data_IF_667434265932
#
_entry.id   IF_667434265932
#
_cell.length_a   1.000
_cell.length_b   1.000
_cell.length_c   1.000
_cell.angle_alpha   90.00
_cell.angle_beta   90.00
_cell.angle_gamma   90.00
#
_symmetry.space_group_name_H-M   'P 1'
#
loop_
_entity.id
_entity.type
_entity.pdbx_description
1 polymer ?
#
# COMPACT_ATOMS: atom_id res chain seq x y z
N UNK A 1 5.88 27.43 25.65
CA UNK A 1 7.39 27.02 25.12
C UNK A 1 7.90 25.44 26.09
N UNK A 2 6.44 24.18 25.73
CA UNK A 2 7.16 22.70 26.20
C UNK A 2 8.13 22.42 25.53
N UNK A 3 9.47 22.37 25.92
CA UNK A 3 10.61 21.17 25.15
C UNK A 3 9.78 19.66 25.45
N UNK A 4 9.91 19.02 24.20
CA UNK A 4 9.90 17.75 23.95
C UNK A 4 10.88 17.14 23.89
N UNK A 5 11.53 16.06 25.47
CA UNK A 5 12.78 15.65 25.61
C UNK A 5 12.80 13.90 24.44
N UNK A 6 13.06 13.88 23.55
CA UNK A 6 13.36 12.59 23.27
C UNK A 6 13.99 11.32 24.03
N UNK A 7 13.09 10.36 24.56
CA UNK A 7 13.86 9.12 24.75
C UNK A 7 14.72 8.20 24.14
N UNK A 8 15.83 7.73 23.78
CA UNK A 8 16.47 6.66 23.00
C UNK A 8 15.94 5.56 23.58
N UNK A 9 15.08 4.86 22.19
CA UNK A 9 15.12 3.42 22.44
C UNK A 9 16.48 2.48 22.14
N UNK A 10 16.82 1.70 23.02
CA UNK A 10 17.84 0.87 23.39
C UNK A 10 17.46 -0.03 23.44
N UNK A 11 17.60 -1.07 22.03
CA UNK A 11 17.27 -2.19 22.06
C UNK A 11 18.11 -3.51 22.89
N UNK A 12 17.47 -4.18 24.03
CA UNK A 12 18.25 -5.48 24.36
C UNK A 12 17.66 -6.62 23.69
N UNK A 13 19.10 -7.07 23.36
CA UNK A 13 18.60 -8.64 23.24
C UNK A 13 18.81 -9.67 23.89
N UNK A 14 18.00 -10.81 24.00
CA UNK A 14 17.45 -11.76 24.85
C UNK A 14 17.73 -12.35 23.93
N UNK A 15 19.16 -13.47 24.41
CA UNK A 15 19.99 -14.77 23.68
C UNK A 15 19.00 -15.87 24.23
N UNK A 16 18.22 -16.68 23.73
CA UNK A 16 17.85 -17.60 24.12
C UNK A 16 18.64 -18.55 23.59
N UNK A 17 19.85 -19.83 24.49
CA UNK A 17 20.54 -20.75 24.41
C UNK A 17 19.95 -21.69 24.41
N UNK A 18 19.99 -22.42 22.96
CA UNK A 18 19.12 -23.91 23.12
C UNK A 18 20.14 -24.78 22.91
N UNK A 19 20.93 -25.39 23.97
CA UNK A 19 21.71 -26.62 24.27
C UNK A 19 21.12 -27.59 23.15
N UNK A 20 22.01 -28.41 21.87
CA UNK A 20 21.40 -29.27 21.17
C UNK A 20 22.75 -29.80 20.36
N UNK A 21 23.01 -31.25 20.84
CA UNK A 21 24.32 -32.01 20.50
C UNK A 21 24.09 -32.29 19.55
N UNK A 22 25.93 -31.97 18.74
CA UNK A 22 26.54 -32.08 17.50
C UNK A 22 26.32 -33.10 16.59
N UNK A 23 25.97 -32.64 14.83
CA UNK A 23 26.67 -33.35 13.65
C UNK A 23 27.03 -32.32 13.10
N UNK A 24 27.84 -32.34 12.08
CA UNK A 24 29.06 -31.13 11.39
C UNK A 24 27.77 -30.52 10.61
N UNK A 25 27.55 -29.66 10.68
CA UNK A 25 26.52 -29.03 9.50
C UNK A 25 27.83 -28.36 9.06
N UNK A 26 28.21 -28.24 7.73
CA UNK A 26 29.48 -27.41 7.41
C UNK A 26 28.82 -25.93 7.11
N UNK A 27 29.74 -25.25 8.02
CA UNK A 27 29.04 -23.82 8.24
C UNK A 27 28.44 -22.80 6.78
N UNK A 28 27.91 -22.48 6.98
CA UNK A 28 27.32 -21.38 5.46
C UNK A 28 28.10 -19.98 5.92
N UNK A 29 28.90 -19.02 5.15
CA UNK A 29 29.68 -18.61 5.52
C UNK A 29 28.90 -17.12 5.75
N UNK A 30 29.29 -17.03 7.21
CA UNK A 30 28.48 -15.57 7.73
C UNK A 30 28.76 -14.61 6.57
N UNK A 31 27.66 -13.84 6.87
CA UNK A 31 27.66 -12.79 6.23
C UNK A 31 28.74 -11.77 7.28
N UNK A 32 29.47 -10.73 7.41
CA UNK A 32 30.07 -9.92 7.91
C UNK A 32 29.94 -8.52 6.75
N UNK A 33 28.38 -8.20 7.30
CA UNK A 33 28.30 -6.79 7.37
C UNK A 33 28.44 -5.90 8.77
N UNK A 34 29.37 -5.00 7.85
CA UNK A 34 28.98 -4.00 9.34
C UNK A 34 28.04 -3.27 9.55
N UNK A 35 27.44 -3.79 10.67
CA UNK A 35 26.54 -2.58 10.74
C UNK A 35 26.57 -0.94 10.31
N UNK A 36 25.96 -0.44 9.61
CA UNK A 36 26.38 0.50 9.23
C UNK A 36 25.49 1.60 10.40
N UNK A 37 25.41 1.90 11.49
CA UNK A 37 24.65 2.90 11.97
C UNK A 37 23.59 3.61 11.15
N UNK A 38 22.44 2.90 11.14
CA UNK A 38 21.53 4.16 10.35
C UNK A 38 21.42 5.66 10.73
N UNK A 39 21.62 6.33 9.96
CA UNK A 39 20.97 7.90 9.71
C UNK A 39 20.38 8.15 10.54
N UNK A 40 19.65 8.95 11.34
CA UNK A 40 18.81 9.52 12.37
C UNK A 40 17.83 9.89 11.30
N UNK A 41 16.99 9.16 10.70
CA UNK A 41 15.78 10.08 9.70
C UNK A 41 15.07 11.06 11.08
N UNK A 42 15.12 12.12 10.45
CA UNK A 42 14.09 13.33 10.51
C UNK A 42 12.90 13.10 9.93
N UNK A 43 12.65 11.80 9.03
CA UNK A 43 11.37 12.01 8.35
C UNK A 43 10.76 11.11 9.31
N UNK A 44 9.43 11.71 9.56
CA UNK A 44 8.03 11.18 10.18
C UNK A 44 7.72 10.04 9.38
N UNK A 45 7.44 9.30 9.50
CA UNK A 45 6.85 8.29 8.78
C UNK A 45 5.37 8.78 8.92
N UNK A 46 4.52 8.82 7.98
CA UNK A 46 3.47 10.04 8.56
C UNK A 46 2.59 8.10 8.54
N UNK A 47 2.47 7.55 9.79
CA UNK A 47 1.94 6.69 10.33
C UNK A 47 -0.42 7.04 10.06
N UNK A 48 -0.78 6.66 9.66
CA UNK A 48 -2.13 5.90 9.85
C UNK A 48 -2.98 6.78 10.65
N UNK A 49 -3.25 8.28 10.82
CA UNK A 49 -4.09 8.86 11.95
C UNK A 49 -5.06 9.71 11.63
N UNK A 50 -6.05 8.82 11.67
CA UNK A 50 -7.39 9.55 11.47
C UNK A 50 -7.74 10.71 12.40
N UNK A 51 -7.45 10.57 13.28
CA UNK A 51 -8.19 11.58 14.37
C UNK A 51 -7.30 12.36 15.14
N UNK A 52 -5.60 12.44 14.43
CA UNK A 52 -4.63 13.58 14.73
C UNK A 52 -3.96 13.53 15.84
N UNK A 53 -4.45 12.16 17.02
CA UNK A 53 -3.89 12.31 18.53
C UNK A 53 -2.26 11.69 18.36
N UNK A 54 -1.61 11.53 17.43
CA UNK A 54 -0.29 11.19 17.34
C UNK A 54 -0.03 9.69 17.61
N UNK A 55 -1.09 8.89 17.69
CA UNK A 55 -1.30 7.14 17.68
C UNK A 55 -1.43 7.08 16.07
N UNK A 56 -0.70 5.63 15.55
CA UNK A 56 -1.06 4.75 14.63
C UNK A 56 -2.37 4.83 15.06
N UNK A 57 -3.00 4.93 13.82
CA UNK A 57 -4.72 4.27 13.82
C UNK A 57 -4.62 2.91 12.76
N UNK A 58 -5.36 2.10 12.74
CA UNK A 58 -5.65 0.48 11.80
C UNK A 58 -6.87 0.72 11.51
N UNK A 59 -7.24 0.27 9.92
CA UNK A 59 -8.07 0.29 9.11
C UNK A 59 -8.34 -1.19 8.64
N UNK A 60 -9.30 -2.07 8.57
CA UNK A 60 -9.58 -3.29 8.28
C UNK A 60 -10.76 -3.33 7.39
N UNK A 61 -10.66 -3.99 6.17
CA UNK A 61 -11.52 -4.20 5.02
C UNK A 61 -12.11 -5.13 5.01
N UNK A 62 -13.85 -5.28 5.12
CA UNK A 62 -14.26 -6.28 4.83
C UNK A 62 -15.51 -6.63 3.93
N UNK A 63 -15.13 -6.20 2.43
CA UNK A 63 -15.55 -6.02 1.15
C UNK A 63 -16.61 -7.29 1.51
N UNK A 64 -17.09 -8.62 1.62
CA UNK A 64 -17.68 -9.50 1.97
C UNK A 64 -18.82 -9.61 2.74
N UNK A 65 -18.47 -8.58 3.72
CA UNK A 65 -19.21 -7.87 4.87
C UNK A 65 -20.62 -7.84 4.92
N UNK A 66 -21.58 -8.25 5.39
CA UNK A 66 -23.07 -8.20 5.27
C UNK A 66 -23.32 -7.11 6.56
N UNK A 67 -24.41 -5.96 6.04
CA UNK A 67 -24.88 -5.06 6.58
C UNK A 67 -26.46 -4.66 6.34
N UNK A 68 -26.76 -5.00 7.58
CA UNK A 68 -28.31 -4.78 8.12
C UNK A 68 -29.16 -6.07 6.88
N UNK A 69 -28.27 -7.14 7.06
CA UNK A 69 -29.09 -8.39 6.52
C UNK A 69 -28.50 -8.26 4.55
N UNK A 70 -28.39 -7.37 3.94
CA UNK A 70 -27.72 -7.28 2.82
C UNK A 70 -26.53 -7.55 2.53
N UNK A 71 -26.01 -8.93 1.92
CA UNK A 71 -25.01 -9.57 1.68
C UNK A 71 -23.87 -8.83 0.75
N UNK A 72 -22.40 -8.96 1.27
CA UNK A 72 -21.56 -8.46 0.27
C UNK A 72 -21.53 -6.94 0.48
N UNK A 73 -22.31 -6.23 1.14
CA UNK A 73 -22.90 -5.12 0.48
C UNK A 73 -21.06 -4.08 1.18
N UNK A 74 -20.38 -4.71 2.57
CA UNK A 74 -19.37 -4.72 2.78
C UNK A 74 -18.70 -3.28 3.84
N UNK A 75 -17.89 -3.34 4.22
CA UNK A 75 -18.06 -2.28 5.36
C UNK A 75 -16.05 -2.42 5.70
N UNK A 76 -15.53 -1.00 6.28
CA UNK A 76 -14.71 -0.96 6.84
C UNK A 76 -14.28 -1.37 8.44
N UNK A 77 -13.63 -1.59 9.14
CA UNK A 77 -13.42 -1.21 10.34
C UNK A 77 -12.22 -0.67 11.00
N UNK A 78 -12.35 1.04 11.64
CA UNK A 78 -11.12 1.31 12.10
C UNK A 78 -11.03 1.51 13.54
N UNK A 79 -9.65 1.38 13.74
CA UNK A 79 -9.35 0.80 15.13
C UNK A 79 -8.75 2.08 15.67
N UNK A 80 -8.71 3.15 16.72
CA UNK A 80 -8.05 4.29 17.03
C UNK A 80 -6.66 3.87 17.63
N UNK A 81 -6.00 4.04 17.31
CA UNK A 81 -4.26 3.74 18.35
C UNK A 81 -4.76 4.82 19.65
N UNK A 82 -3.49 4.01 20.40
CA UNK A 82 -2.86 4.94 21.84
C UNK A 82 -1.50 4.60 22.02
N UNK A 83 -1.09 4.96 23.46
CA UNK A 83 0.29 4.61 23.72
C UNK A 83 0.58 3.16 24.01
N UNK A 84 -0.64 2.45 24.26
CA UNK A 84 -0.71 0.87 24.64
C UNK A 84 -0.88 0.33 22.84
N UNK A 85 -1.17 0.67 22.02
CA UNK A 85 -0.84 0.49 21.11
C UNK A 85 -2.58 0.24 20.69
N UNK A 86 -3.18 -1.00 19.47
CA UNK A 86 -4.38 -0.94 19.00
C UNK A 86 -5.13 -1.72 20.15
N UNK A 87 -6.57 -1.17 20.49
CA UNK A 87 -7.67 -1.70 21.16
C UNK A 87 -8.43 -2.37 20.62
N UNK A 88 -8.48 -3.81 20.13
CA UNK A 88 -9.27 -4.43 19.13
C UNK A 88 -11.38 -3.92 19.84
N UNK A 89 -11.18 -3.92 21.31
CA UNK A 89 -12.66 -3.66 21.42
C UNK A 89 -13.13 -1.90 21.51
N UNK A 90 -11.89 -0.83 20.99
CA UNK A 90 -12.20 0.43 20.71
C UNK A 90 -12.25 0.77 19.11
N UNK A 91 -12.96 0.39 18.51
CA UNK A 91 -13.98 0.74 17.46
C UNK A 91 -14.81 1.11 16.68
N UNK A 92 -14.91 2.07 15.22
CA UNK A 92 -15.95 1.99 14.60
C UNK A 92 -15.79 1.54 13.21
N UNK A 93 -17.72 0.91 12.82
CA UNK A 93 -18.03 0.68 11.90
C UNK A 93 -18.20 0.99 10.79
N UNK A 94 -17.49 1.57 9.59
CA UNK A 94 -18.48 2.37 8.65
C UNK A 94 -18.67 1.49 7.21
N UNK A 95 -19.39 1.92 6.72
CA UNK A 95 -20.45 1.55 5.55
C UNK A 95 -21.12 2.61 5.11
N UNK A 96 -21.83 2.25 3.54
CA UNK A 96 -22.75 3.03 2.90
C UNK A 96 -24.20 3.58 3.21
N UNK A 97 -24.32 2.48 4.44
CA UNK A 97 -25.43 3.70 5.19
C UNK A 97 -25.14 4.00 6.93
N UNK A 98 -23.78 4.41 7.05
CA UNK A 98 -23.56 5.47 7.74
C UNK A 98 -23.73 6.74 7.86
N UNK A 99 -24.41 7.30 8.29
CA UNK A 99 -24.64 8.43 8.41
C UNK A 99 -23.18 9.50 7.51
N UNK A 100 -24.03 10.29 6.58
CA UNK A 100 -23.33 11.14 5.96
C UNK A 100 -21.97 10.94 4.65
N UNK A 101 -22.13 9.26 4.59
CA UNK A 101 -21.60 8.46 3.76
C UNK A 101 -22.50 8.76 2.41
N UNK A 102 -22.43 8.68 1.28
CA UNK A 102 -22.75 9.11 0.00
C UNK A 102 -23.14 7.42 -0.21
N UNK A 103 -24.79 7.13 -0.83
CA UNK A 103 -24.94 6.37 -0.83
C UNK A 103 -26.14 5.20 -0.61
N UNK A 104 -26.25 3.97 -0.54
CA UNK A 104 -27.02 3.16 0.44
C UNK A 104 -26.02 1.66 0.18
N UNK A 105 -26.42 0.97 0.97
CA UNK A 105 -25.61 -0.41 1.08
C UNK A 105 -26.67 -1.08 0.09
N UNK A 106 -25.61 -2.09 -0.45
CA UNK A 106 -26.78 -2.72 -1.66
C UNK A 106 -25.88 -4.13 -1.72
N UNK A 107 -26.46 -5.50 -2.57
CA UNK A 107 -26.28 -6.55 -2.10
C UNK A 107 -25.05 -6.56 -3.46
N UNK A 108 -23.64 -6.98 -3.01
CA UNK A 108 -22.35 -7.11 -3.89
C UNK A 108 -21.96 -5.75 -4.07
N UNK A 109 -22.22 -4.81 -3.40
CA UNK A 109 -21.25 -3.22 -3.28
C UNK A 109 -19.97 -3.21 -3.07
N UNK A 110 -19.80 -4.84 -2.12
CA UNK A 110 -18.62 -4.89 -1.42
C UNK A 110 -17.55 -3.60 -1.28
N UNK A 111 -18.52 -2.59 -0.35
CA UNK A 111 -18.16 -1.82 0.09
C UNK A 111 -16.66 -2.00 0.94
N UNK A 112 -15.20 -1.08 0.63
CA UNK A 112 -14.11 -1.77 1.86
C UNK A 112 -12.87 -1.78 1.08
N UNK A 113 -12.45 -1.72 -0.30
CA UNK A 113 -11.01 -1.60 -0.80
C UNK A 113 -10.57 0.19 -0.19
N UNK A 114 -9.06 0.00 0.26
CA UNK A 114 -9.08 0.81 1.15
C UNK A 114 -7.70 1.84 0.48
N UNK A 115 -7.41 3.22 0.54
CA UNK A 115 -6.44 3.45 0.34
C UNK A 115 -6.33 5.00 0.98
N UNK A 116 -4.64 5.12 1.81
CA UNK A 116 -5.11 6.30 3.21
C UNK A 116 -4.21 6.82 2.82
N UNK A 117 -4.29 8.41 2.88
CA UNK A 117 -3.64 9.39 2.51
C UNK A 117 -4.16 10.73 3.44
N UNK A 118 -3.46 11.92 3.31
CA UNK A 118 -4.57 13.20 3.17
C UNK A 118 -4.85 13.92 2.58
N UNK A 119 -6.17 13.27 1.95
CA UNK A 119 -6.22 13.84 0.33
C UNK A 119 -6.72 15.35 0.07
N UNK A 120 -7.30 16.11 1.06
CA UNK A 120 -7.37 17.36 1.36
C UNK A 120 -6.78 18.34 2.25
N UNK A 121 -5.52 17.73 2.53
CA UNK A 121 -3.93 18.39 2.70
C UNK A 121 -4.75 19.11 3.87
N UNK A 122 -5.62 18.34 5.05
CA UNK A 122 -6.16 19.10 6.33
C UNK A 122 -5.12 18.76 7.50
N UNK A 123 -4.23 17.88 7.19
CA UNK A 123 -3.52 17.19 8.52
C UNK A 123 -3.79 15.77 9.06
N UNK A 124 -5.25 15.69 8.60
CA UNK A 124 -5.14 14.10 8.52
C UNK A 124 -5.52 13.42 8.12
N UNK A 125 -5.44 11.90 8.02
CA UNK A 125 -4.97 11.08 7.56
C UNK A 125 -6.96 10.41 6.94
N UNK A 126 -6.97 10.67 5.45
CA UNK A 126 -8.64 10.09 4.98
C UNK A 126 -8.45 9.07 4.12
N UNK A 127 -9.49 8.16 4.12
CA UNK A 127 -9.30 7.23 3.30
C UNK A 127 -10.21 6.99 2.10
N UNK A 128 -9.75 6.80 0.94
CA UNK A 128 -10.41 6.56 -0.43
C UNK A 128 -10.79 5.28 -0.53
N UNK A 129 -12.45 4.99 -0.51
CA UNK A 129 -12.95 3.54 -0.29
C UNK A 129 -13.75 3.00 -1.09
N UNK A 130 -13.55 2.11 -1.97
CA UNK A 130 -14.29 1.43 -3.28
C UNK A 130 -15.50 0.92 -2.72
N UNK A 131 -16.56 1.78 -4.04
CA UNK A 131 -17.55 1.24 -3.46
C UNK A 131 -18.52 0.66 -4.81
N UNK A 132 -18.38 -0.92 -4.68
CA UNK A 132 -18.17 -1.18 -5.83
C UNK A 132 -20.22 -1.30 -6.85
N UNK A 133 -21.19 -0.46 -6.36
CA UNK A 133 -22.10 -0.12 -7.40
C UNK A 133 -22.11 1.74 -7.90
N UNK A 134 -21.19 1.90 -7.24
CA UNK A 134 -20.61 3.22 -7.52
C UNK A 134 -19.06 3.98 -7.92
N UNK A 135 -18.83 5.50 -7.53
CA UNK A 135 -17.65 5.87 -7.39
C UNK A 135 -17.17 6.05 -6.21
N UNK A 136 -16.00 5.42 -6.23
CA UNK A 136 -14.89 5.26 -4.62
C UNK A 136 -15.63 6.81 -4.12
N UNK A 137 -15.38 6.30 -2.48
CA UNK A 137 -16.15 7.38 -1.58
C UNK A 137 -14.45 8.03 -0.74
N UNK A 138 -14.40 9.01 -0.97
CA UNK A 138 -13.55 9.62 0.35
C UNK A 138 -14.28 9.64 1.30
N UNK A 139 -13.81 9.26 2.93
CA UNK A 139 -14.06 9.62 3.95
C UNK A 139 -12.79 10.58 4.56
N UNK A 140 -13.42 11.43 5.29
CA UNK A 140 -12.50 12.08 5.47
C UNK A 140 -12.33 12.24 7.36
N UNK A 141 -10.37 12.31 7.30
CA UNK A 141 -10.40 12.41 9.20
C UNK A 141 -10.73 13.14 9.47
N UNK A 142 -10.10 13.72 10.82
CA UNK A 142 -10.36 15.05 11.82
C UNK A 142 -10.51 14.44 13.21
N UNK A 143 -10.83 15.62 13.72
CA UNK A 143 -10.64 15.16 15.55
C UNK A 143 -11.55 14.07 16.14
N UNK A 144 -12.68 13.86 14.96
CA UNK A 144 -13.59 13.24 15.51
C UNK A 144 -13.17 11.43 15.21
N UNK A 145 -12.64 11.29 14.52
CA UNK A 145 -11.98 10.28 13.62
C UNK A 145 -12.80 10.14 12.07
N UNK A 146 -12.37 9.08 11.72
CA UNK A 146 -13.32 8.96 10.08
C UNK A 146 -14.63 8.79 9.92
N UNK A 147 -15.03 9.63 8.92
CA UNK A 147 -16.27 9.30 7.89
C UNK A 147 -17.21 10.50 9.02
N UNK A 148 -16.86 11.04 9.32
CA UNK A 148 -17.60 12.35 9.80
C UNK A 148 -18.44 13.32 9.00
N UNK A 149 -17.30 13.90 7.73
CA UNK A 149 -17.27 13.58 6.59
C UNK A 149 -16.89 12.81 5.37
N UNK A 150 -18.16 13.03 4.55
CA UNK A 150 -17.23 11.78 2.96
C UNK A 150 -17.76 12.86 1.86
N UNK A 151 -16.98 12.34 0.72
CA UNK A 151 -17.52 12.75 -0.85
C UNK A 151 -17.05 11.87 -1.63
N UNK A 152 -17.97 11.72 -2.85
CA UNK A 152 -17.98 10.96 -3.51
C UNK A 152 -16.79 11.51 -4.44
N UNK A 153 -15.61 10.49 -4.70
CA UNK A 153 -14.92 10.92 -5.57
C UNK A 153 -15.20 11.05 -7.27
N UNK A 154 -14.95 12.08 -7.46
CA UNK A 154 -15.57 12.78 -8.92
C UNK A 154 -13.71 12.53 -10.28
N UNK A 155 -12.87 11.68 -10.02
CA UNK A 155 -11.91 11.15 -10.25
C UNK A 155 -12.41 10.35 -12.27
N UNK A 156 -11.61 9.93 -12.39
CA UNK A 156 -11.82 8.58 -13.79
C UNK A 156 -12.86 7.49 -13.15
N UNK A 157 -13.51 7.17 -14.03
CA UNK A 157 -15.16 6.42 -13.57
C UNK A 157 -15.15 4.87 -13.90
N UNK A 158 -15.65 3.90 -12.70
CA UNK A 158 -15.52 2.52 -13.03
C UNK A 158 -13.76 1.98 -13.05
N UNK A 159 -13.06 2.90 -12.65
CA UNK A 159 -11.57 2.13 -11.96
C UNK A 159 -11.45 1.50 -11.24
N UNK A 160 -10.66 0.53 -11.12
CA UNK A 160 -10.23 -0.76 -10.08
C UNK A 160 -8.78 -0.41 -9.54
N UNK A 161 -8.50 -0.40 -8.57
CA UNK A 161 -7.44 -0.42 -7.84
C UNK A 161 -6.86 0.79 -7.70
N UNK A 162 -7.22 1.73 -6.56
CA UNK A 162 -7.11 2.67 -6.44
C UNK A 162 -5.37 2.95 -5.57
N UNK A 163 -4.98 3.92 -6.04
CA UNK A 163 -3.76 4.07 -4.94
C UNK A 163 -3.70 5.47 -4.80
N UNK A 164 -3.10 5.99 -3.65
CA UNK A 164 -3.29 7.84 -3.27
C UNK A 164 -1.91 7.62 -2.91
N UNK A 165 -1.20 8.47 -3.51
CA UNK A 165 -0.04 9.79 -3.11
C UNK A 165 0.08 10.62 -4.02
N UNK A 166 1.16 11.86 -3.10
CA UNK A 166 1.71 12.81 -4.37
C UNK A 166 2.44 12.53 -5.40
N UNK A 167 2.00 12.25 -6.45
CA UNK A 167 2.46 11.58 -7.23
C UNK A 167 3.58 12.89 -8.55
N UNK A 168 3.30 13.85 -8.14
CA UNK A 168 3.96 15.42 -8.96
C UNK A 168 5.00 16.02 -8.16
N UNK A 169 4.53 15.86 -7.03
CA UNK A 169 5.32 16.13 -5.61
C UNK A 169 5.27 17.86 -5.16
N UNK A 170 4.08 18.01 -5.21
CA UNK A 170 3.07 19.49 -5.15
C UNK A 170 2.96 19.57 -3.27
N UNK A 171 2.86 18.53 -3.03
CA UNK A 171 2.55 17.93 -1.65
C UNK A 171 1.08 17.55 -1.06
N UNK A 172 0.08 17.79 -1.90
CA UNK A 172 -1.06 16.81 -2.10
C UNK A 172 -0.95 15.77 -2.55
N UNK A 173 -1.99 14.93 -1.95
CA UNK A 173 -2.57 13.34 -2.54
C UNK A 173 -3.07 13.72 -3.66
N UNK A 174 -2.15 12.81 -4.89
CA UNK A 174 -3.15 12.35 -5.75
C UNK A 174 -4.04 10.94 -6.06
N UNK A 175 -4.94 10.87 -7.02
CA UNK A 175 -5.11 9.20 -7.07
C UNK A 175 -4.88 8.42 -8.32
N UNK A 176 -4.26 7.50 -8.28
CA UNK A 176 -3.57 6.60 -9.36
C UNK A 176 -4.58 5.64 -9.13
N UNK A 177 -5.52 5.34 -10.50
CA UNK A 177 -5.99 4.15 -10.64
C UNK A 177 -6.53 3.38 -12.11
N UNK A 178 -6.72 2.04 -12.30
CA UNK A 178 -6.92 2.01 -13.44
C UNK A 178 -7.80 2.26 -14.33
N UNK A 179 -7.67 2.95 -15.94
CA UNK A 179 -8.52 3.08 -16.93
C UNK A 179 -9.07 1.93 -17.58
N UNK A 180 -9.64 0.82 -17.33
CA UNK A 180 -10.15 0.02 -18.50
C UNK A 180 -10.85 -0.07 -19.79
N UNK A 181 -11.01 1.12 -20.16
CA UNK A 181 -12.02 1.63 -21.41
C UNK A 181 -11.08 1.07 -22.81
N UNK A 182 -9.92 1.03 -22.67
CA UNK A 182 -9.29 0.57 -23.82
C UNK A 182 -8.90 -1.04 -23.03
N UNK A 183 -8.45 -1.73 -23.92
CA UNK A 183 -8.32 -3.33 -23.51
C UNK A 183 -7.11 -3.69 -22.92
N UNK A 184 -6.17 -2.70 -23.35
CA UNK A 184 -4.56 -2.99 -22.75
C UNK A 184 -5.04 -2.26 -20.91
N UNK A 185 -5.71 -1.55 -20.76
CA UNK A 185 -5.52 -0.52 -19.24
C UNK A 185 -4.46 0.92 -19.26
N UNK A 186 -5.16 1.82 -19.14
CA UNK A 186 -4.17 2.76 -18.89
C UNK A 186 -4.04 2.82 -16.91
N UNK A 187 -2.75 3.44 -16.32
CA UNK A 187 -2.84 3.83 -15.20
C UNK A 187 -3.13 5.11 -15.23
N UNK A 188 -4.40 6.04 -14.57
CA UNK A 188 -4.93 7.47 -14.71
C UNK A 188 -4.50 8.19 -13.64
N UNK A 189 -3.71 9.48 -13.66
CA UNK A 189 -3.74 9.97 -12.20
C UNK A 189 -4.94 11.11 -12.42
N UNK A 190 -5.63 11.29 -11.68
CA UNK A 190 -6.53 12.17 -10.36
C UNK A 190 -5.94 12.87 -9.91
N UNK A 191 -5.54 14.73 -10.15
CA UNK A 191 -4.80 15.95 -9.30
C UNK A 191 -5.80 16.91 -9.07
N UNK A 192 -5.30 17.63 -7.92
CA UNK A 192 -5.67 18.69 -6.92
C UNK A 192 -7.41 18.07 -6.77
N UNK A 193 -7.08 16.99 -6.03
CA UNK A 193 -8.48 16.49 -5.21
C UNK A 193 -9.10 17.56 -4.81
N UNK A 194 -10.18 17.88 -4.72
CA UNK A 194 -10.98 18.96 -3.25
C UNK A 194 -11.43 18.13 -2.60
N UNK A 195 -11.88 19.11 -1.00
CA UNK A 195 -12.83 18.17 -0.18
C UNK A 195 -14.30 18.02 -0.43
N UNK A 196 -14.55 18.40 -1.32
CA UNK A 196 -15.89 18.04 -2.05
C UNK A 196 -15.89 16.46 -3.18
N UNK A 197 -14.52 16.21 -3.43
CA UNK A 197 -13.81 14.79 -4.03
C UNK A 197 -14.34 15.30 -5.22
N UNK A 198 -14.31 16.93 -5.80
CA UNK A 198 -14.11 17.30 -7.01
C UNK A 198 -12.35 17.26 -7.55
N UNK A 199 -12.52 16.40 -9.36
CA UNK A 199 -11.18 16.67 -9.32
C UNK A 199 -10.53 17.52 -10.48
N UNK A 200 -9.45 18.69 -10.03
CA UNK A 200 -8.62 19.60 -10.48
C UNK A 200 -8.22 19.26 -12.07
N UNK A 201 -7.65 18.30 -12.44
CA UNK A 201 -6.98 17.75 -13.50
C UNK A 201 -6.60 16.24 -13.40
N UNK A 202 -6.68 15.58 -14.82
CA UNK A 202 -6.52 14.07 -14.88
C UNK A 202 -5.30 14.38 -16.53
N UNK A 203 -4.54 12.90 -16.12
CA UNK A 203 -4.07 12.52 -17.15
C UNK A 203 -3.68 10.59 -16.90
N UNK A 204 -3.12 10.47 -18.07
CA UNK A 204 -2.57 8.95 -18.35
C UNK A 204 -1.06 9.34 -17.66
N UNK A 205 -0.66 8.71 -16.97
CA UNK A 205 0.53 8.06 -16.37
C UNK A 205 1.80 7.20 -17.05
N UNK A 206 0.57 6.21 -17.05
CA UNK A 206 0.69 4.85 -17.96
C UNK A 206 0.24 3.68 -18.93
N UNK A 207 0.50 3.78 -19.62
CA UNK A 207 0.34 2.87 -21.11
C UNK A 207 0.48 1.43 -21.44
N UNK A 208 -0.40 0.53 -20.78
CA UNK A 208 0.32 -0.69 -21.27
C UNK A 208 1.13 -1.08 -22.80
N UNK A 209 1.90 -1.69 -23.25
CA UNK A 209 2.65 -2.33 -23.82
C UNK A 209 1.88 -3.66 -24.90
N UNK A 210 0.58 -3.22 -25.26
CA UNK A 210 -0.26 -4.37 -26.20
C UNK A 210 0.22 -5.85 -25.89
N UNK A 211 0.72 -6.23 -25.10
CA UNK A 211 0.48 -7.81 -24.27
C UNK A 211 -0.02 -7.78 -22.83
N UNK A 212 0.34 -7.01 -21.80
CA UNK A 212 0.32 -6.93 -20.80
C UNK A 212 -0.96 -5.78 -20.61
N UNK A 213 -2.03 -6.23 -19.67
CA UNK A 213 -2.89 -5.13 -19.13
C UNK A 213 -2.65 -5.43 -17.25
N UNK A 214 -3.24 -4.39 -17.11
CA UNK A 214 -2.95 -3.22 -15.62
C UNK A 214 -4.20 -4.24 -14.80
N UNK A 215 -3.82 -4.90 -13.91
CA UNK A 215 -4.59 -5.27 -12.80
C UNK A 215 -4.62 -4.73 -11.41
N UNK A 216 -3.26 -4.46 -10.74
CA UNK A 216 -3.65 -3.59 -9.89
C UNK A 216 -2.10 -2.44 -9.72
N UNK A 217 -2.74 -1.38 -8.75
CA UNK A 217 -1.60 -0.54 -8.37
C UNK A 217 -1.64 -0.02 -7.37
N UNK A 218 -0.37 -0.10 -6.61
CA UNK A 218 -0.05 0.57 -5.02
C UNK A 218 0.88 1.73 -5.40
N UNK A 219 0.71 2.61 -4.20
CA UNK A 219 1.61 3.66 -4.48
C UNK A 219 2.31 3.77 -2.83
N UNK A 220 3.68 4.24 -2.95
CA UNK A 220 4.36 4.73 -1.85
C UNK A 220 5.60 5.31 -2.21
N UNK A 221 6.24 6.11 -1.83
CA UNK A 221 7.48 6.76 -1.95
C UNK A 221 8.73 5.93 -1.46
N UNK A 222 9.07 5.58 -2.59
CA UNK A 222 9.70 3.66 -2.34
C UNK A 222 11.37 4.46 -2.09
N UNK A 223 11.21 5.30 -2.85
CA UNK A 223 13.12 5.86 -2.75
C UNK A 223 13.02 6.71 -2.07
N UNK A 224 11.91 7.43 -1.32
CA UNK A 224 12.47 8.56 -0.08
C UNK A 224 12.29 9.52 -0.86
N UNK A 225 12.03 10.47 -1.98
CA UNK A 225 12.18 11.23 -2.50
C UNK A 225 11.32 12.78 -2.64
N UNK A 226 10.36 12.34 -1.71
CA UNK A 226 8.93 12.98 -1.26
C UNK A 226 7.78 13.10 -2.74
N UNK A 227 8.61 12.10 -3.65
CA UNK A 227 7.19 11.92 -4.49
C UNK A 227 6.94 10.04 -4.54
N UNK A 228 5.09 10.16 -4.50
CA UNK A 228 4.48 8.78 -4.32
C UNK A 228 5.00 7.54 -5.80
N UNK A 229 5.45 6.76 -5.58
CA UNK A 229 6.28 5.58 -6.93
C UNK A 229 4.96 4.54 -6.83
N UNK A 230 5.20 3.98 -8.09
CA UNK A 230 4.22 3.05 -8.23
C UNK A 230 4.62 1.62 -8.58
N UNK A 231 4.08 0.78 -7.52
CA UNK A 231 4.06 -0.72 -8.34
C UNK A 231 2.74 -0.92 -8.78
N UNK A 232 3.14 -1.61 -10.06
CA UNK A 232 1.95 -2.15 -10.75
C UNK A 232 1.85 -3.31 -10.90
N UNK A 233 0.66 -4.02 -10.93
CA UNK A 233 0.85 -5.53 -11.50
C UNK A 233 -0.07 -5.38 -12.78
N UNK A 234 0.91 -6.46 -14.00
CA UNK A 234 0.83 -6.84 -14.70
C UNK A 234 0.29 -8.31 -14.72
N UNK A 235 -0.47 -8.68 -15.96
CA UNK A 235 -1.14 -9.97 -16.29
C UNK A 235 -0.99 -9.69 -17.76
N UNK A 236 -1.10 -11.10 -18.34
CA UNK A 236 -1.46 -10.87 -19.74
C UNK A 236 -2.64 -12.22 -19.97
N UNK A 237 -3.70 -11.79 -19.91
CA UNK A 237 -5.25 -13.05 -20.10
C UNK A 237 -4.54 -14.37 -19.74
N UNK A 238 -4.59 -14.89 -20.58
CA UNK A 238 -4.83 -16.68 -20.74
C UNK A 238 -3.11 -17.20 -20.29
N UNK A 239 -2.10 -16.43 -20.36
CA UNK A 239 -0.93 -16.71 -20.02
C UNK A 239 -0.37 -16.26 -18.72
N UNK A 240 -0.59 -16.95 -17.42
CA UNK A 240 -0.39 -17.12 -15.94
C UNK A 240 0.81 -16.83 -15.97
N UNK A 241 2.39 -16.90 -16.57
CA UNK A 241 4.13 -16.81 -16.72
C UNK A 241 4.08 -15.38 -17.02
N UNK A 242 3.75 -14.56 -17.49
CA UNK A 242 3.87 -13.35 -18.03
C UNK A 242 3.10 -11.92 -17.43
N UNK A 243 2.49 -12.04 -16.17
CA UNK A 243 2.70 -11.02 -15.57
C UNK A 243 3.85 -10.87 -14.88
N UNK A 244 3.68 -9.78 -13.85
CA UNK A 244 5.01 -9.10 -13.42
C UNK A 244 4.22 -8.14 -12.19
N UNK A 245 5.29 -6.97 -11.48
CA UNK A 245 5.09 -6.38 -10.55
C UNK A 245 6.10 -5.09 -10.86
N UNK A 246 6.41 -4.67 -12.13
CA UNK A 246 7.30 -3.32 -12.30
C UNK A 246 7.10 -2.76 -11.17
N UNK A 247 8.14 -1.87 -10.90
CA UNK A 247 7.99 -0.26 -9.81
C UNK A 247 8.53 0.60 -10.84
N UNK A 248 8.21 1.76 -10.50
CA UNK A 248 7.50 2.82 -11.37
C UNK A 248 8.06 4.31 -10.63
N UNK A 249 9.08 4.54 -10.40
CA UNK A 249 9.65 5.66 -9.77
C UNK A 249 8.89 6.97 -10.17
N UNK A 250 8.71 7.95 -9.27
CA UNK A 250 7.98 9.05 -9.99
C UNK A 250 8.85 10.35 -10.65
N UNK A 251 8.71 11.11 -11.58
CA UNK A 251 9.93 11.91 -11.59
C UNK A 251 8.96 13.65 -11.28
N UNK A 252 7.85 13.40 -11.09
CA UNK A 252 6.87 14.44 -10.73
C UNK A 252 6.07 15.07 -11.92
N UNK A 253 6.53 14.49 -13.37
CA UNK A 253 6.03 14.65 -14.80
C UNK A 253 5.82 13.42 -15.13
N UNK A 254 6.11 12.45 -14.83
CA UNK A 254 5.97 11.06 -15.26
C UNK A 254 6.58 10.03 -14.54
N UNK A 255 7.24 8.78 -15.39
CA UNK A 255 7.70 7.87 -14.14
C UNK A 255 8.47 7.18 -15.12
N UNK A 256 9.28 6.45 -14.45
CA UNK A 256 10.62 5.92 -14.93
C UNK A 256 10.49 4.34 -14.41
N UNK A 257 10.31 3.53 -15.04
CA UNK A 257 10.47 1.86 -15.18
C UNK A 257 11.55 1.49 -14.50
N UNK A 258 11.69 0.64 -13.35
CA UNK A 258 12.93 0.57 -12.79
C UNK A 258 12.65 -1.30 -12.12
N UNK A 259 13.36 -2.24 -13.03
CA UNK A 259 13.23 -3.72 -12.48
C UNK A 259 13.74 -3.66 -11.39
N UNK A 260 12.67 -4.87 -10.51
CA UNK A 260 13.07 -5.33 -9.23
C UNK A 260 14.08 -6.49 -9.09
N UNK A 261 15.03 -6.29 -8.59
CA UNK A 261 16.09 -7.78 -8.85
C UNK A 261 16.11 -7.98 -7.58
N UNK A 262 15.90 -9.20 -7.21
CA UNK A 262 16.14 -10.37 -5.62
C UNK A 262 17.24 -10.46 -5.46
N UNK A 263 17.90 -11.24 -6.23
CA UNK A 263 19.47 -11.80 -6.78
C UNK A 263 19.94 -10.96 -7.85
N UNK A 264 21.57 -11.38 -7.97
CA UNK A 264 22.22 -11.07 -9.47
C UNK A 264 21.45 -11.95 -10.34
N UNK A 265 20.68 -11.11 -11.75
CA UNK A 265 19.74 -12.07 -12.41
C UNK A 265 18.32 -12.37 -12.24
N UNK A 266 17.74 -12.78 -11.11
CA UNK A 266 16.41 -12.65 -10.61
C UNK A 266 15.58 -11.53 -10.48
N UNK A 267 14.55 -11.72 -11.09
CA UNK A 267 13.62 -10.38 -11.09
C UNK A 267 12.28 -10.61 -10.40
N UNK A 268 11.66 -9.88 -9.51
CA UNK A 268 10.11 -10.27 -8.96
C UNK A 268 9.47 -10.61 -10.30
N UNK A 269 9.15 -11.47 -10.59
CA UNK A 269 7.80 -12.16 -11.17
C UNK A 269 6.94 -12.77 -10.65
N UNK A 270 5.46 -12.63 -10.62
CA UNK A 270 4.61 -13.01 -10.08
C UNK A 270 4.44 -13.08 -8.60
N UNK A 271 4.63 -12.63 -7.77
CA UNK A 271 4.88 -11.82 -6.23
C UNK A 271 3.84 -10.84 -6.13
N UNK A 272 3.16 -11.19 -4.69
CA UNK A 272 2.10 -10.64 -4.00
C UNK A 272 3.39 -9.77 -3.14
N UNK A 273 3.24 -8.32 -3.53
CA UNK A 273 4.22 -7.33 -2.60
C UNK A 273 3.52 -6.53 -2.17
N UNK A 274 3.95 -6.09 -0.82
CA UNK A 274 3.54 -5.03 0.11
C UNK A 274 4.67 -4.21 0.41
N UNK A 275 4.41 -3.15 0.76
CA UNK A 275 5.46 -2.13 1.08
C UNK A 275 5.47 -1.27 2.63
N UNK A 276 6.85 -1.91 3.00
CA UNK A 276 6.42 -1.19 4.27
C UNK A 276 7.67 -1.39 5.02
N UNK A 277 8.41 -0.54 6.09
CA UNK A 277 9.41 -0.36 6.98
C UNK A 277 9.45 -1.96 7.68
N UNK A 278 10.29 -2.67 7.55
CA UNK A 278 10.92 -3.59 8.32
C UNK A 278 12.01 -3.77 9.21
N UNK A 279 13.27 -2.65 8.82
CA UNK A 279 14.28 -2.46 9.15
C UNK A 279 14.51 -1.31 10.08
N UNK A 280 13.62 -0.28 10.28
CA UNK A 280 12.79 1.36 10.44
C UNK A 280 14.03 1.90 9.77
N UNK A 281 14.51 2.01 8.83
CA UNK A 281 15.38 2.87 8.10
C UNK A 281 13.98 4.15 6.95
N UNK A 282 15.11 4.88 6.59
CA UNK A 282 14.14 5.92 6.23
C UNK A 282 13.77 5.68 4.63
N UNK A 283 13.56 3.97 4.31
CA UNK A 283 13.26 3.40 2.95
C UNK A 283 12.36 2.38 2.94
N UNK A 284 10.61 2.57 2.65
CA UNK A 284 10.11 1.59 2.75
C UNK A 284 11.17 0.37 1.90
N UNK A 285 10.45 -0.95 2.90
CA UNK A 285 11.22 -2.57 1.80
C UNK A 285 9.58 -2.96 1.65
N UNK A 286 10.36 -4.16 0.65
CA UNK A 286 9.00 -4.64 -0.07
C UNK A 286 9.63 -6.15 0.38
N UNK A 287 8.27 -6.40 1.22
CA UNK A 287 7.93 -7.92 1.39
C UNK A 287 7.10 -8.79 0.31
N UNK A 288 7.88 -9.70 -0.25
CA UNK A 288 6.75 -10.44 -0.64
C UNK A 288 7.13 -11.93 -1.09
N UNK A 289 5.70 -12.18 -1.21
CA UNK A 289 5.61 -13.78 -1.34
C UNK A 289 6.80 -14.18 -2.51
N UNK A 290 7.97 -15.39 -2.23
CA UNK A 290 8.13 -15.76 -3.60
C UNK A 290 7.39 -17.33 -3.66
N UNK A 291 6.76 -16.66 -4.90
CA UNK A 291 6.24 -17.82 -5.86
C UNK A 291 7.59 -18.82 -6.22
N UNK A 292 7.69 -20.31 -6.21
CA UNK A 292 8.54 -20.82 -6.87
C UNK A 292 8.19 -20.60 -7.91
N UNK A 293 9.35 -20.22 -8.59
CA UNK A 293 8.80 -20.12 -10.42
C UNK A 293 8.10 -21.45 -11.12
N UNK A 294 7.19 -21.45 -11.39
CA UNK A 294 6.62 -22.65 -11.94
C UNK A 294 5.26 -22.60 -12.22
N UNK A 295 5.47 -21.22 -12.85
CA UNK A 295 4.48 -21.07 -13.82
C UNK A 295 4.97 -21.36 -15.28
N UNK A 296 5.22 -22.73 -15.44
CA UNK A 296 5.34 -23.47 -16.93
C UNK A 296 4.02 -23.84 -16.81
N UNK A 297 2.80 -24.35 -17.56
CA UNK A 297 1.86 -24.98 -17.93
C UNK A 297 1.97 -26.58 -18.17
N UNK A 298 2.93 -26.67 -18.33
CA UNK A 298 3.65 -27.99 -18.55
C UNK A 298 4.07 -28.92 -17.14
N UNK A 299 4.47 -28.25 -16.26
CA UNK A 299 5.68 -28.59 -15.23
C UNK A 299 5.19 -28.86 -13.73
N UNK A 300 4.51 -30.12 -13.44
CA UNK A 300 3.54 -30.40 -12.44
C UNK A 300 5.24 -30.40 -10.90
N UNK A 301 5.06 -29.95 -9.97
CA UNK A 301 6.06 -30.28 -9.19
C UNK A 301 5.82 -30.18 -7.65
N UNK A 302 5.62 -30.94 -6.45
CA UNK A 302 5.28 -31.17 -5.66
C UNK A 302 5.86 -30.25 -4.59
N UNK A 303 4.88 -28.93 -4.21
CA UNK A 303 4.92 -27.73 -3.05
C UNK A 303 5.03 -28.45 -1.97
N UNK A 304 6.34 -28.07 -1.12
CA UNK A 304 6.45 -28.18 0.30
C UNK A 304 6.86 -26.48 0.97
N UNK A 305 6.35 -25.90 0.93
CA UNK A 305 6.07 -24.75 1.73
C UNK A 305 6.14 -23.51 0.90
N UNK A 306 5.12 -22.18 1.43
CA UNK A 306 5.81 -21.04 0.80
C UNK A 306 7.08 -20.19 1.75
N UNK A 307 7.08 -19.36 0.80
CA UNK A 307 8.44 -18.03 1.39
C UNK A 307 8.31 -16.72 1.59
N UNK A 308 8.39 -16.16 2.85
CA UNK A 308 8.00 -14.79 2.67
C UNK A 308 9.65 -14.28 2.40
N UNK A 309 9.87 -13.05 1.67
CA UNK A 309 11.23 -12.69 1.23
C UNK A 309 11.16 -10.57 1.75
N UNK A 310 12.05 -10.39 1.94
CA UNK A 310 12.36 -8.82 1.82
C UNK A 310 13.47 -7.99 1.20
N UNK A 311 13.25 -7.42 0.13
CA UNK A 311 13.95 -6.49 -0.50
C UNK A 311 14.17 -5.28 -0.02
N UNK A 312 15.24 -4.79 0.80
CA UNK A 312 15.41 -3.74 1.54
C UNK A 312 15.65 -2.48 0.66
N UNK A 313 14.91 -1.30 1.26
CA UNK A 313 14.68 0.11 0.80
C UNK A 313 16.30 0.96 0.40
N UNK A 314 16.13 1.47 -0.33
CA UNK A 314 17.14 2.39 -0.43
C UNK A 314 17.03 3.62 -1.75
N UNK A 315 17.81 4.22 -2.08
CA UNK A 315 17.93 5.79 -2.56
C UNK A 315 17.52 5.56 -4.53
N UNK A 316 17.43 4.00 -4.46
CA UNK A 316 16.96 3.81 -6.12
C UNK A 316 15.70 3.20 -5.72
N UNK A 317 14.95 2.95 -4.63
CA UNK A 317 13.90 1.85 -4.42
C UNK A 317 14.29 0.67 -3.96
N UNK A 318 15.64 0.24 -3.96
CA UNK A 318 16.09 -0.73 -3.31
C UNK A 318 18.02 -0.75 -2.65
N UNK A 319 18.01 -1.52 -2.02
CA UNK A 319 19.82 -1.58 -1.88
C UNK A 319 20.03 -2.88 -3.12
N UNK A 320 21.18 -2.75 -3.67
CA UNK A 320 21.84 -3.72 -3.74
C UNK A 320 21.94 -4.98 -2.86
N UNK A 321 21.56 -6.36 -3.97
CA UNK A 321 21.65 -7.51 -2.56
C UNK A 321 23.20 -7.79 -3.02
#
# INVERSE_FOLDING_TARGET
>A
MPTSRLRTASAVFVTLAATATAAPVTAAPAFSGTAVAAAPSSVVRQPVDFNGDGYEDMVASVPDGTVSGIKKAGYVVVHPGDAKGINPARHQVINQNTPGVPGSAAANARFGGSAPADIDADGYTDLLVSAGNGRPIILFGGKSGLGTRAAEFQGHGQSQGEAVGDFDGDGRADVAGIDNADWAGKIVLSENIGADGSVGSTRTALTADGVATYEGVQAADINNDGKGDLLVTTGCNDEPDCGGTPLYLSTGTGFTHTPIVTAPGTYLNHASVTVGSVNGDAYPDLVFTRQPTGLDSDVDFPSKGGAVAVALGGPKGRTPP
#
